data_IF_497303139620
#
_entry.id   IF_497303139620
#
_cell.length_a   1.000
_cell.length_b   1.000
_cell.length_c   1.000
_cell.angle_alpha   90.00
_cell.angle_beta   90.00
_cell.angle_gamma   90.00
#
_symmetry.space_group_name_H-M   'P 1'
#
loop_
_entity.id
_entity.type
_entity.pdbx_description
1 polymer ?
#
# COMPACT_ATOMS: atom_id res chain seq x y z
N UNK A 1 58.11 -40.67 -7.98
CA UNK A 1 58.66 -41.57 -7.43
C UNK A 1 56.47 -41.61 -6.86
N UNK A 2 55.82 -42.26 -7.35
CA UNK A 2 54.58 -42.46 -6.60
C UNK A 2 54.83 -43.19 -5.40
N UNK A 3 53.71 -42.98 -4.13
CA UNK A 3 53.92 -43.31 -3.17
C UNK A 3 52.90 -43.93 -3.26
N UNK A 4 52.64 -45.60 -4.08
CA UNK A 4 51.83 -46.47 -3.67
C UNK A 4 51.36 -46.98 -2.50
N UNK A 5 50.56 -46.38 -1.23
CA UNK A 5 50.55 -47.08 -0.40
C UNK A 5 49.03 -47.84 0.17
N UNK A 6 48.97 -49.42 -0.20
CA UNK A 6 47.49 -49.79 -0.26
C UNK A 6 48.00 -50.75 1.37
N UNK A 7 46.44 -50.37 1.73
CA UNK A 7 46.24 -50.85 3.61
C UNK A 7 44.60 -51.14 3.28
N UNK A 8 44.39 -52.36 3.66
CA UNK A 8 43.09 -52.96 4.39
C UNK A 8 42.92 -53.32 5.57
N UNK A 9 41.56 -53.32 5.83
CA UNK A 9 41.54 -53.87 7.24
C UNK A 9 40.63 -52.82 8.16
N UNK A 10 40.06 -52.58 9.41
CA UNK A 10 39.21 -51.76 10.30
C UNK A 10 40.67 -50.67 10.61
N UNK A 11 40.12 -49.24 10.50
CA UNK A 11 41.32 -48.75 11.02
C UNK A 11 42.67 -48.46 10.01
N UNK A 12 43.03 -49.17 9.18
CA UNK A 12 44.06 -48.48 8.65
C UNK A 12 44.14 -47.33 7.57
N UNK A 13 45.70 -46.36 8.46
CA UNK A 13 45.85 -45.41 7.36
C UNK A 13 47.01 -45.50 6.44
N UNK A 14 47.05 -45.49 5.11
CA UNK A 14 47.97 -45.08 4.31
C UNK A 14 49.01 -44.28 3.57
N UNK A 15 48.85 -43.06 4.40
CA UNK A 15 49.93 -41.98 4.73
C UNK A 15 49.85 -41.00 5.60
N UNK A 16 50.61 -40.63 6.50
CA UNK A 16 50.71 -40.13 7.58
C UNK A 16 51.77 -39.09 7.31
N UNK A 17 51.53 -37.67 7.45
CA UNK A 17 52.55 -36.49 7.53
C UNK A 17 52.38 -35.36 8.78
N UNK A 18 52.94 -35.33 9.50
CA UNK A 18 52.97 -34.40 10.54
C UNK A 18 54.22 -32.91 10.09
N UNK A 19 53.23 -31.78 10.25
CA UNK A 19 54.18 -30.70 9.86
C UNK A 19 53.68 -30.17 11.32
N UNK A 20 54.58 -29.71 12.24
CA UNK A 20 55.11 -28.46 13.09
C UNK A 20 55.88 -27.11 12.96
N UNK A 21 55.00 -25.97 13.34
CA UNK A 21 55.61 -24.72 13.45
C UNK A 21 54.82 -23.90 12.08
N UNK A 22 55.43 -22.12 12.56
CA UNK A 22 54.47 -21.25 11.66
C UNK A 22 54.72 -21.73 10.34
N UNK A 23 53.29 -21.47 9.53
CA UNK A 23 53.53 -21.50 7.99
C UNK A 23 53.69 -23.25 7.73
N UNK A 24 54.01 -24.02 8.75
CA UNK A 24 53.82 -25.37 8.56
C UNK A 24 53.03 -26.02 6.89
N UNK A 25 53.23 -26.84 6.62
CA UNK A 25 52.63 -27.60 5.27
C UNK A 25 52.74 -29.14 5.35
N UNK A 26 51.40 -29.48 5.39
CA UNK A 26 51.53 -31.49 5.91
C UNK A 26 51.64 -31.97 4.54
N UNK A 27 50.96 -31.64 3.55
CA UNK A 27 50.76 -32.08 2.32
C UNK A 27 50.20 -30.61 1.18
N UNK A 28 50.93 -30.95 -0.34
CA UNK A 28 51.14 -29.20 -0.96
C UNK A 28 50.50 -30.49 -2.59
N UNK A 29 49.41 -30.00 -3.04
CA UNK A 29 48.96 -30.73 -4.49
C UNK A 29 49.17 -29.30 -5.24
N UNK A 30 50.25 -29.63 -6.38
CA UNK A 30 49.81 -28.70 -7.35
C UNK A 30 50.02 -29.28 -8.73
N UNK A 31 48.93 -28.61 -9.67
CA UNK A 31 48.59 -29.25 -10.98
C UNK A 31 48.58 -27.69 -11.41
N UNK A 32 49.19 -27.98 -12.98
CA UNK A 32 48.97 -26.54 -13.81
C UNK A 32 48.58 -26.88 -15.37
N UNK A 33 47.62 -25.87 -15.64
CA UNK A 33 47.05 -26.40 -17.24
C UNK A 33 45.46 -25.98 -16.84
N UNK A 34 44.51 -26.40 -17.75
CA UNK A 34 42.93 -26.41 -18.02
C UNK A 34 42.66 -27.53 -17.74
N UNK A 35 41.59 -27.62 -16.94
CA UNK A 35 40.80 -28.54 -16.16
C UNK A 35 41.64 -29.55 -15.68
N UNK A 36 42.39 -29.07 -14.79
CA UNK A 36 43.40 -29.72 -13.71
C UNK A 36 42.80 -29.85 -12.12
N UNK A 37 43.46 -30.72 -11.11
CA UNK A 37 42.98 -31.00 -9.67
C UNK A 37 44.46 -31.35 -9.23
N UNK A 38 44.35 -30.02 -7.89
CA UNK A 38 45.68 -30.10 -7.02
C UNK A 38 45.01 -31.38 -5.76
N UNK A 39 44.01 -31.98 -5.78
CA UNK A 39 43.65 -32.72 -4.33
C UNK A 39 42.64 -33.29 -4.96
N UNK A 40 42.33 -34.62 -5.02
CA UNK A 40 40.70 -35.30 -4.91
C UNK A 40 40.42 -36.36 -3.87
N UNK A 41 39.46 -36.48 -3.02
CA UNK A 41 39.81 -36.88 -2.16
C UNK A 41 38.22 -37.82 -2.42
N UNK A 42 38.02 -39.30 -1.95
CA UNK A 42 36.92 -39.69 -2.21
C UNK A 42 36.56 -40.73 -1.05
N UNK A 43 35.38 -40.92 -0.58
CA UNK A 43 34.70 -41.63 0.76
C UNK A 43 33.25 -41.45 0.45
N UNK A 44 32.79 -42.91 0.96
CA UNK A 44 31.31 -43.54 0.97
C UNK A 44 30.56 -42.39 2.25
N UNK A 45 31.09 -41.61 2.92
CA UNK A 45 30.35 -40.90 4.37
C UNK A 45 31.51 -39.72 3.77
N UNK A 46 32.66 -39.52 3.77
CA UNK A 46 32.88 -38.05 3.80
C UNK A 46 34.34 -38.17 2.55
N UNK A 47 34.41 -37.37 1.63
CA UNK A 47 35.35 -37.17 0.75
C UNK A 47 36.54 -36.49 1.38
N UNK A 48 36.46 -35.61 1.73
CA UNK A 48 37.76 -34.69 2.39
C UNK A 48 36.97 -33.98 3.68
N UNK A 49 38.14 -34.33 4.71
CA UNK A 49 37.13 -33.25 5.72
C UNK A 49 38.84 -32.34 6.47
N UNK A 50 37.92 -31.31 6.65
CA UNK A 50 39.20 -30.32 7.07
C UNK A 50 38.85 -29.80 8.56
N UNK A 51 39.60 -30.05 9.47
CA UNK A 51 39.20 -29.45 10.79
C UNK A 51 39.92 -28.70 11.09
N UNK A 52 40.07 -27.56 11.93
CA UNK A 52 40.64 -26.25 12.89
C UNK A 52 40.19 -26.26 14.10
N UNK A 53 41.09 -26.34 14.52
CA UNK A 53 41.21 -25.99 16.36
C UNK A 53 40.86 -24.67 16.76
N UNK A 54 41.66 -23.42 15.93
CA UNK A 54 42.01 -22.18 15.99
C UNK A 54 41.26 -21.47 15.15
N UNK A 55 41.56 -21.96 14.09
CA UNK A 55 41.07 -20.96 12.57
C UNK A 55 40.18 -22.02 11.87
N UNK A 56 40.14 -21.64 10.81
CA UNK A 56 39.38 -22.06 9.61
C UNK A 56 39.26 -23.78 9.80
N UNK A 57 38.64 -24.55 9.39
CA UNK A 57 38.91 -26.34 9.21
C UNK A 57 39.30 -26.27 7.20
N UNK A 58 38.44 -25.77 6.27
CA UNK A 58 38.98 -25.29 5.19
C UNK A 58 38.41 -24.17 4.99
N UNK A 59 39.67 -23.67 3.35
CA UNK A 59 39.50 -22.30 3.20
C UNK A 59 39.47 -23.10 2.07
N UNK A 60 38.43 -22.31 1.13
CA UNK A 60 38.36 -22.09 -0.35
C UNK A 60 38.70 -20.70 -0.86
N UNK A 61 39.98 -19.86 -1.64
CA UNK A 61 40.20 -19.00 -2.38
C UNK A 61 39.76 -19.32 -4.05
N UNK A 62 39.82 -18.53 -4.53
CA UNK A 62 39.83 -18.32 -5.92
C UNK A 62 40.71 -16.79 -6.03
N UNK A 63 41.58 -16.90 -6.60
CA UNK A 63 42.13 -15.71 -7.35
C UNK A 63 41.67 -15.29 -8.78
N UNK A 64 40.62 -15.59 -9.53
CA UNK A 64 40.13 -15.72 -10.73
C UNK A 64 39.64 -13.70 -10.84
N UNK A 65 40.47 -12.91 -11.64
CA UNK A 65 39.60 -12.02 -12.00
C UNK A 65 38.37 -12.04 -12.93
N UNK A 66 38.57 -13.20 -13.70
CA UNK A 66 37.35 -13.44 -14.65
C UNK A 66 36.31 -14.34 -14.45
N UNK A 67 36.11 -15.01 -13.14
CA UNK A 67 35.09 -15.68 -12.20
C UNK A 67 35.40 -16.95 -11.23
N UNK A 68 34.14 -17.47 -11.22
CA UNK A 68 34.51 -18.93 -10.24
C UNK A 68 34.07 -18.51 -8.81
N UNK A 69 33.67 -19.92 -7.97
CA UNK A 69 33.93 -19.77 -6.56
C UNK A 69 34.83 -20.13 -5.40
N UNK A 70 34.77 -20.05 -4.52
CA UNK A 70 35.92 -20.35 -3.53
C UNK A 70 35.76 -21.54 -2.88
N UNK A 71 34.75 -21.93 -2.36
CA UNK A 71 34.18 -23.42 -2.36
C UNK A 71 32.80 -23.29 -2.98
N UNK A 72 32.60 -24.39 -3.43
CA UNK A 72 31.22 -25.03 -4.15
C UNK A 72 30.90 -26.52 -3.80
N UNK A 73 29.41 -26.35 -3.06
CA UNK A 73 29.08 -27.46 -2.26
C UNK A 73 27.54 -27.86 -3.56
N UNK A 74 27.27 -28.99 -4.13
CA UNK A 74 26.15 -29.56 -4.70
C UNK A 74 26.01 -30.86 -4.44
N UNK A 75 24.54 -31.08 -4.63
CA UNK A 75 23.48 -32.41 -3.84
C UNK A 75 22.84 -32.58 -5.14
N UNK A 76 22.86 -33.49 -5.89
CA UNK A 76 22.13 -34.25 -7.26
C UNK A 76 20.86 -35.01 -6.93
N UNK A 77 20.69 -35.78 -5.47
CA UNK A 77 19.71 -36.37 -5.23
C UNK A 77 18.71 -35.45 -3.65
N UNK A 78 19.08 -34.88 -3.34
CA UNK A 78 17.97 -34.41 -2.50
C UNK A 78 18.55 -33.42 -1.01
N UNK A 79 20.15 -33.35 -1.03
CA UNK A 79 20.71 -32.80 0.24
C UNK A 79 20.40 -31.65 0.20
N UNK A 80 21.18 -30.57 1.15
CA UNK A 80 21.86 -29.72 0.78
C UNK A 80 22.84 -29.07 0.46
N UNK A 81 23.25 -28.23 -0.59
CA UNK A 81 24.35 -28.18 -1.42
C UNK A 81 25.75 -27.36 -0.28
N UNK A 82 25.39 -26.01 0.47
CA UNK A 82 26.05 -26.08 1.74
C UNK A 82 25.50 -25.76 2.81
N UNK A 83 25.75 -26.28 4.31
CA UNK A 83 24.81 -26.13 5.27
C UNK A 83 26.09 -25.36 6.48
N UNK A 84 25.82 -23.83 7.12
CA UNK A 84 26.04 -23.40 7.51
C UNK A 84 25.55 -23.59 9.09
N UNK A 85 26.50 -23.73 10.28
CA UNK A 85 25.53 -23.64 11.79
C UNK A 85 27.10 -22.94 12.65
N UNK A 86 26.41 -21.79 13.47
CA UNK A 86 27.01 -20.80 14.18
C UNK A 86 26.28 -20.98 15.52
N UNK A 87 26.83 -21.50 16.71
CA UNK A 87 26.24 -21.01 18.09
C UNK A 87 26.52 -19.29 18.15
N UNK A 88 27.33 -18.15 18.11
CA UNK A 88 27.64 -17.24 18.51
C UNK A 88 28.52 -16.14 16.91
N UNK A 89 28.27 -17.01 15.98
CA UNK A 89 28.04 -15.53 14.80
C UNK A 89 27.37 -16.05 13.79
N UNK A 90 28.19 -15.73 12.64
CA UNK A 90 27.18 -15.63 11.23
C UNK A 90 27.33 -17.60 11.29
N UNK A 91 26.12 -17.90 10.62
CA UNK A 91 26.44 -18.93 10.37
C UNK A 91 26.77 -19.44 8.67
N UNK A 92 26.23 -18.46 7.70
CA UNK A 92 26.70 -18.24 6.47
C UNK A 92 26.62 -16.75 6.17
N UNK A 93 27.76 -16.22 5.58
CA UNK A 93 27.86 -14.93 5.09
C UNK A 93 28.01 -14.64 3.92
N UNK A 94 27.55 -13.59 3.07
CA UNK A 94 27.96 -13.57 2.02
C UNK A 94 28.28 -11.77 1.66
N UNK A 95 29.24 -11.61 1.36
CA UNK A 95 29.42 -10.15 0.97
C UNK A 95 30.08 -9.51 -0.72
N UNK A 96 29.53 -9.12 -1.27
CA UNK A 96 30.36 -8.51 -2.43
C UNK A 96 30.72 -7.09 -2.18
N UNK A 97 31.68 -6.76 -2.72
CA UNK A 97 32.05 -4.72 -2.90
C UNK A 97 31.82 -4.67 -4.46
N UNK A 98 31.21 -5.24 -5.29
CA UNK A 98 31.14 -5.56 -6.65
C UNK A 98 30.04 -4.38 -7.17
N UNK A 99 30.50 -3.10 -7.40
CA UNK A 99 29.41 -1.96 -7.87
C UNK A 99 28.96 -1.69 -9.41
N UNK A 100 29.30 -2.93 -10.06
CA UNK A 100 28.74 -2.96 -11.02
C UNK A 100 27.84 -4.68 -10.99
N UNK A 101 27.35 -5.13 -10.34
CA UNK A 101 26.60 -6.58 -10.03
C UNK A 101 26.96 -7.74 -8.86
N UNK A 102 25.93 -8.32 -8.42
CA UNK A 102 26.58 -9.28 -7.68
C UNK A 102 25.53 -9.10 -6.23
N UNK A 103 24.86 -10.42 -6.01
CA UNK A 103 24.40 -10.23 -4.54
C UNK A 103 25.11 -10.87 -3.91
N UNK A 104 25.69 -10.12 -2.26
CA UNK A 104 26.17 -10.93 -1.21
C UNK A 104 25.50 -12.13 -0.78
N UNK A 105 24.05 -12.51 -1.19
CA UNK A 105 23.33 -14.08 -0.78
C UNK A 105 22.72 -13.71 -2.32
N UNK A 106 22.34 -14.94 -2.63
CA UNK A 106 21.13 -15.45 -4.60
C UNK A 106 20.75 -16.68 -3.50
N UNK A 107 19.45 -16.67 -3.04
CA UNK A 107 18.82 -17.75 -3.33
C UNK A 107 17.85 -18.04 -4.36
N UNK A 108 18.03 -19.05 -4.89
CA UNK A 108 16.96 -19.32 -6.00
C UNK A 108 15.96 -20.72 -6.33
N UNK A 109 14.56 -20.81 -5.97
CA UNK A 109 13.99 -22.37 -6.10
C UNK A 109 13.22 -22.30 -6.33
N UNK A 110 13.03 -23.15 -7.24
CA UNK A 110 11.34 -23.83 -8.08
C UNK A 110 10.37 -23.40 -6.89
N UNK A 111 10.52 -23.82 -5.56
CA UNK A 111 9.35 -23.74 -4.80
C UNK A 111 10.30 -22.27 -3.75
N UNK A 112 10.62 -22.49 -2.58
CA UNK A 112 11.00 -20.71 -1.90
C UNK A 112 12.38 -20.82 -2.25
N UNK A 113 12.79 -19.64 -2.73
CA UNK A 113 14.21 -18.99 -3.10
C UNK A 113 14.91 -18.88 -1.58
N UNK A 114 14.42 -18.24 -0.41
CA UNK A 114 15.45 -17.88 0.63
C UNK A 114 13.89 -18.03 1.83
N UNK A 115 14.37 -18.28 2.92
CA UNK A 115 13.34 -18.28 4.20
C UNK A 115 14.31 -17.49 5.34
N UNK A 116 13.72 -16.36 5.68
CA UNK A 116 14.69 -15.92 7.14
C UNK A 116 13.85 -16.46 8.13
N UNK A 117 14.40 -16.48 8.87
CA UNK A 117 13.22 -17.21 10.96
C UNK A 117 14.51 -16.41 11.67
N UNK A 118 14.01 -15.60 12.58
CA UNK A 118 14.29 -15.25 14.04
C UNK A 118 13.35 -14.66 15.18
N UNK A 119 14.23 -14.62 16.18
CA UNK A 119 13.34 -14.24 17.21
C UNK A 119 13.10 -13.07 17.30
N UNK A 120 13.82 -12.47 16.96
CA UNK A 120 13.44 -10.74 16.79
C UNK A 120 13.57 -10.21 15.71
N UNK A 121 14.31 -10.67 14.22
CA UNK A 121 13.99 -10.14 12.88
C UNK A 121 14.46 -11.95 11.95
N UNK A 122 13.60 -11.71 10.94
CA UNK A 122 13.62 -12.75 10.44
C UNK A 122 14.39 -12.29 9.01
N UNK A 123 14.03 -11.32 8.25
CA UNK A 123 15.09 -10.39 7.32
C UNK A 123 15.10 -9.04 7.28
N UNK A 124 16.26 -8.61 6.90
CA UNK A 124 16.49 -7.16 7.42
C UNK A 124 17.13 -6.45 6.28
N UNK A 125 16.38 -5.57 5.32
CA UNK A 125 16.96 -4.50 4.40
C UNK A 125 17.65 -3.40 4.66
N UNK A 126 18.94 -3.21 4.79
CA UNK A 126 19.09 -1.91 4.99
C UNK A 126 20.22 -1.28 3.55
N UNK A 127 19.62 0.15 3.39
CA UNK A 127 20.60 0.43 2.42
C UNK A 127 21.15 1.93 3.47
N UNK A 128 22.72 1.67 3.25
CA UNK A 128 23.54 3.21 3.81
C UNK A 128 23.78 3.73 2.74
N UNK A 129 22.63 4.90 2.81
CA UNK A 129 22.68 6.03 1.92
C UNK A 129 24.06 6.55 1.46
N UNK A 130 24.06 6.41 0.06
CA UNK A 130 25.30 7.44 -0.52
C UNK A 130 24.22 8.74 -1.17
N UNK A 131 24.61 9.73 -0.82
CA UNK A 131 24.21 11.17 -1.14
C UNK A 131 24.39 11.03 -2.79
N UNK A 132 23.07 11.05 -3.44
CA UNK A 132 22.94 11.45 -5.01
C UNK A 132 22.59 10.20 -5.39
N UNK A 133 21.27 10.59 -6.01
CA UNK A 133 20.59 9.58 -7.48
C UNK A 133 20.44 8.24 -7.47
N UNK A 134 20.20 7.53 -6.40
CA UNK A 134 19.80 6.16 -7.21
C UNK A 134 18.13 6.04 -6.10
N UNK A 135 17.48 5.24 -6.99
CA UNK A 135 16.17 4.57 -6.38
C UNK A 135 16.34 3.58 -5.99
N UNK A 136 17.07 3.28 -4.62
CA UNK A 136 17.12 2.18 -4.19
C UNK A 136 15.71 1.40 -3.39
N UNK A 137 15.33 0.21 -3.68
CA UNK A 137 14.30 -0.72 -2.59
C UNK A 137 15.40 -1.19 -1.33
N UNK A 138 15.00 -1.31 -0.35
CA UNK A 138 15.41 -2.03 1.04
C UNK A 138 14.97 -3.68 0.79
N UNK A 139 14.07 -3.59 0.07
CA UNK A 139 12.74 -4.96 0.05
C UNK A 139 12.53 -4.57 -1.50
N UNK A 140 12.69 -5.57 -2.38
CA UNK A 140 11.80 -5.11 -3.04
C UNK A 140 11.12 -6.78 -3.55
N UNK A 141 9.51 -6.51 -3.31
CA UNK A 141 8.91 -7.74 -3.52
C UNK A 141 7.90 -7.36 -5.52
N UNK A 142 8.13 -8.73 -6.19
CA UNK A 142 7.79 -8.58 -8.03
C UNK A 142 7.02 -10.48 -7.73
N UNK A 143 5.97 -9.75 -8.17
CA UNK A 143 5.30 -11.54 -8.83
C UNK A 143 4.96 -10.95 -10.13
N UNK A 144 5.24 -12.14 -10.88
CA UNK A 144 4.88 -12.06 -12.09
C UNK A 144 3.66 -12.57 -12.69
N UNK A 145 2.94 -13.22 -11.51
CA UNK A 145 1.69 -14.16 -12.13
C UNK A 145 0.78 -13.22 -11.84
N UNK A 146 -0.76 -13.49 -12.08
CA UNK A 146 -1.91 -12.99 -12.40
C UNK A 146 -2.46 -13.02 -10.89
N UNK A 147 -2.43 -14.00 -10.04
CA UNK A 147 -2.96 -13.55 -8.46
C UNK A 147 -1.88 -13.60 -7.58
N UNK A 148 -0.64 -12.54 -8.21
CA UNK A 148 0.74 -12.49 -7.46
C UNK A 148 0.78 -11.54 -5.96
N UNK A 149 1.16 -12.36 -5.02
CA UNK A 149 1.39 -10.71 -3.81
C UNK A 149 2.91 -10.70 -4.16
N UNK A 150 3.62 -9.19 -4.25
CA UNK A 150 4.29 -8.44 -4.10
C UNK A 150 4.98 -8.78 -2.45
N UNK A 151 4.33 -8.07 -1.43
CA UNK A 151 4.73 -8.67 0.01
C UNK A 151 3.49 -8.91 0.89
N UNK A 152 3.17 -9.91 1.73
CA UNK A 152 2.09 -10.27 2.58
C UNK A 152 2.77 -10.57 3.72
N UNK A 153 1.76 -8.86 4.19
CA UNK A 153 2.12 -9.60 5.72
C UNK A 153 0.58 -9.95 7.32
N UNK A 154 1.14 -10.58 8.07
CA UNK A 154 0.06 -11.20 8.68
C UNK A 154 0.71 -10.74 10.54
N UNK A 155 0.17 -10.12 11.15
CA UNK A 155 0.66 -9.98 12.53
C UNK A 155 -0.78 -9.55 13.37
N UNK A 156 -0.56 -10.22 14.36
CA UNK A 156 -1.42 -9.86 15.67
C UNK A 156 -1.59 -9.07 15.97
N UNK A 157 -0.90 -7.92 16.00
CA UNK A 157 -0.54 -6.36 15.62
C UNK A 157 -0.35 -5.49 14.83
N UNK A 158 0.87 -4.52 14.37
CA UNK A 158 0.82 -3.75 12.97
C UNK A 158 1.26 -5.00 12.34
N UNK A 159 1.29 -5.58 11.16
CA UNK A 159 2.05 -6.29 10.16
C UNK A 159 2.90 -5.54 9.02
N UNK A 160 2.40 -3.56 8.67
CA UNK A 160 3.18 -3.02 7.80
C UNK A 160 3.08 -1.38 8.45
N UNK A 161 4.22 -1.38 9.23
CA UNK A 161 4.83 0.16 9.54
C UNK A 161 5.54 0.90 8.23
N UNK A 162 4.85 2.11 8.17
CA UNK A 162 6.14 2.81 6.98
C UNK A 162 5.64 4.26 7.55
N UNK A 163 6.75 4.78 7.37
CA UNK A 163 7.32 6.15 7.83
C UNK A 163 8.24 6.81 6.80
N UNK A 164 7.78 8.27 6.74
CA UNK A 164 9.08 9.05 5.76
C UNK A 164 9.02 10.03 6.18
N UNK A 165 10.13 10.57 6.42
CA UNK A 165 10.99 11.83 7.20
C UNK A 165 10.97 13.21 6.08
N UNK A 166 10.81 12.87 4.89
CA UNK A 166 11.20 13.58 3.66
C UNK A 166 9.44 14.10 2.93
N UNK A 167 9.05 12.81 1.92
CA UNK A 167 7.93 12.59 1.62
C UNK A 167 7.06 11.52 1.95
N UNK A 168 6.72 11.05 0.70
CA UNK A 168 5.42 9.96 1.29
C UNK A 168 5.98 8.62 1.41
N UNK A 169 5.71 8.11 2.75
CA UNK A 169 5.21 6.78 3.36
C UNK A 169 4.68 6.01 2.63
N UNK A 170 3.56 5.91 1.84
CA UNK A 170 3.11 4.40 0.87
C UNK A 170 2.23 5.51 -0.27
N UNK A 171 2.59 4.75 -1.62
CA UNK A 171 1.84 5.28 -2.56
C UNK A 171 1.47 3.60 -2.95
N UNK A 172 -0.10 3.85 -3.95
CA UNK A 172 -0.49 2.13 -4.21
C UNK A 172 -1.58 3.24 -5.57
N UNK A 173 -0.39 2.14 -6.99
CA UNK A 173 -0.54 2.65 -8.27
C UNK A 173 -1.13 1.12 -8.98
N UNK A 174 -2.38 1.51 -9.32
CA UNK A 174 -2.93 0.27 -10.26
C UNK A 174 -2.94 1.13 -11.88
N UNK A 175 -2.47 0.42 -12.54
CA UNK A 175 -2.56 1.00 -14.12
C UNK A 175 -4.04 -0.05 -14.94
N UNK A 176 -4.58 -0.49 -14.63
CA UNK A 176 -5.56 -1.42 -15.15
C UNK A 176 -6.80 -0.15 -15.09
N UNK A 177 -7.66 -0.88 -15.64
CA UNK A 177 -9.05 -0.30 -15.84
C UNK A 177 -10.29 -0.55 -15.03
N UNK A 178 -10.64 -0.34 -14.21
CA UNK A 178 -12.08 -0.32 -13.25
C UNK A 178 -11.53 -1.49 -12.01
N UNK A 179 -10.57 -1.37 -11.40
CA UNK A 179 -9.91 -1.89 -10.67
C UNK A 179 -9.03 -0.98 -9.27
N UNK A 180 -9.39 -1.59 -8.37
CA UNK A 180 -8.07 -0.36 -7.09
C UNK A 180 -7.12 -0.31 -7.15
N UNK A 181 -7.02 0.92 -6.80
CA UNK A 181 -5.00 1.01 -6.20
C UNK A 181 -5.25 0.28 -4.90
N UNK A 182 -5.87 0.71 -3.96
CA UNK A 182 -6.22 0.37 -2.54
C UNK A 182 -7.30 -0.58 -2.26
N UNK A 183 -7.25 -1.84 -1.68
CA UNK A 183 -7.92 -2.54 -0.70
C UNK A 183 -8.33 -2.15 0.64
N UNK A 184 -9.02 -1.96 1.48
CA UNK A 184 -9.06 -2.13 2.90
C UNK A 184 -10.01 -2.40 3.27
N UNK A 185 -10.12 -3.47 3.93
CA UNK A 185 -11.35 -4.71 4.24
C UNK A 185 -11.08 -4.63 5.66
N UNK A 186 -11.96 -4.36 6.78
CA UNK A 186 -11.92 -4.05 8.60
C UNK A 186 -13.12 -5.47 8.38
N UNK A 187 -12.88 -6.43 8.98
CA UNK A 187 -13.52 -7.30 9.63
C UNK A 187 -14.04 -7.82 10.64
N UNK A 188 -13.52 -6.65 11.74
CA UNK A 188 -13.96 -6.28 12.94
C UNK A 188 -15.16 -5.21 13.09
N UNK A 189 -14.89 -4.61 14.19
CA UNK A 189 -15.93 -3.30 14.44
C UNK A 189 -15.55 -1.71 14.53
N UNK A 190 -13.81 -2.04 14.39
CA UNK A 190 -13.07 -0.75 14.38
C UNK A 190 -13.27 0.14 13.23
N UNK A 191 -12.86 1.18 12.94
CA UNK A 191 -12.66 2.30 11.59
C UNK A 191 -11.90 1.80 10.64
N UNK A 192 -12.12 2.24 9.83
CA UNK A 192 -11.69 1.73 8.50
C UNK A 192 -10.41 2.43 8.01
N UNK A 193 -10.64 3.54 8.13
CA UNK A 193 -9.26 4.68 7.84
C UNK A 193 -9.37 5.67 9.19
N UNK A 194 -8.28 5.82 9.37
CA UNK A 194 -7.46 6.89 10.54
C UNK A 194 -7.18 7.85 10.17
N UNK A 195 -7.34 9.13 10.03
CA UNK A 195 -6.06 10.29 9.76
C UNK A 195 -5.63 10.83 11.16
N UNK A 196 -4.32 11.36 11.20
CA UNK A 196 -4.02 11.90 12.45
C UNK A 196 -3.35 13.66 12.02
N UNK A 197 -3.18 14.34 13.04
CA UNK A 197 -2.08 15.34 12.88
C UNK A 197 -0.93 15.51 13.55
N UNK A 198 -0.36 16.34 13.44
CA UNK A 198 0.97 16.22 13.87
C UNK A 198 1.23 16.49 15.19
N UNK A 199 0.15 16.78 16.09
CA UNK A 199 0.33 16.33 17.24
C UNK A 199 -0.98 14.86 17.83
N UNK A 200 -0.74 14.14 16.81
CA UNK A 200 -1.29 12.53 17.09
C UNK A 200 -2.40 12.74 17.14
N UNK A 201 -2.83 13.61 17.40
CA UNK A 201 -4.60 14.09 17.17
C UNK A 201 -5.56 13.42 16.05
N UNK A 202 -6.32 13.25 16.53
CA UNK A 202 -7.31 12.97 15.11
C UNK A 202 -8.18 13.85 14.12
N UNK A 203 -8.02 13.87 12.62
CA UNK A 203 -8.65 14.76 12.29
C UNK A 203 -9.75 14.32 11.31
N UNK A 204 -9.61 13.03 11.08
CA UNK A 204 -10.41 12.43 9.97
C UNK A 204 -10.59 11.07 10.37
N UNK A 205 -11.61 10.66 10.10
CA UNK A 205 -12.03 8.87 9.92
C UNK A 205 -13.00 8.63 9.24
N UNK A 206 -12.98 7.30 8.48
CA UNK A 206 -14.15 6.04 7.47
C UNK A 206 -14.56 5.34 8.66
N UNK A 207 -15.82 5.41 9.04
CA UNK A 207 -16.28 3.88 10.11
C UNK A 207 -16.89 2.81 8.77
N UNK A 208 -17.33 1.88 9.57
CA UNK A 208 -17.09 0.68 8.98
C UNK A 208 -18.59 0.51 8.60
N UNK A 209 -19.51 1.43 8.82
CA UNK A 209 -20.75 1.57 8.41
C UNK A 209 -20.31 2.48 6.65
N UNK A 210 -19.63 3.00 6.23
CA UNK A 210 -19.14 3.91 5.79
C UNK A 210 -19.32 5.46 5.62
N UNK A 211 -19.52 5.53 6.74
CA UNK A 211 -19.65 7.23 7.27
C UNK A 211 -18.28 7.83 7.05
N UNK A 212 -18.28 9.24 7.09
CA UNK A 212 -17.13 9.77 6.82
C UNK A 212 -16.96 10.72 7.74
N UNK A 213 -16.26 10.93 8.79
CA UNK A 213 -16.07 12.18 9.79
C UNK A 213 -14.96 12.67 9.93
N UNK A 214 -15.29 14.27 9.82
CA UNK A 214 -14.11 15.05 9.06
C UNK A 214 -14.43 16.53 9.61
N UNK A 215 -13.83 17.66 9.99
CA UNK A 215 -14.07 18.81 10.28
C UNK A 215 -14.36 19.69 9.44
N UNK A 216 -14.07 19.47 8.01
CA UNK A 216 -14.79 20.13 7.25
C UNK A 216 -14.23 19.79 5.63
N UNK A 217 -15.53 20.00 4.61
CA UNK A 217 -14.60 19.99 3.39
C UNK A 217 -14.78 20.99 2.56
N UNK A 218 -13.67 21.12 1.14
CA UNK A 218 -13.34 21.85 0.35
C UNK A 218 -13.60 21.56 -0.68
N UNK A 219 -14.57 21.66 -1.46
CA UNK A 219 -15.00 21.00 -3.25
C UNK A 219 -14.49 21.84 -3.28
N UNK A 220 -13.59 21.46 -4.89
CA UNK A 220 -12.83 22.06 -6.24
C UNK A 220 -14.18 23.06 -7.23
N UNK A 221 -14.17 24.91 -6.52
CA UNK A 221 -15.32 25.31 -7.22
C UNK A 221 -14.68 26.67 -8.31
N UNK A 222 -13.34 26.74 -8.79
CA UNK A 222 -12.92 27.72 -9.39
C UNK A 222 -13.72 27.75 -10.63
N UNK A 223 -14.05 29.46 -11.15
CA UNK A 223 -14.79 29.36 -12.29
C UNK A 223 -13.41 29.05 -13.79
N UNK A 224 -12.56 28.97 -13.68
CA UNK A 224 -11.32 28.41 -14.54
C UNK A 224 -11.65 26.81 -14.74
N UNK A 225 -12.02 26.00 -13.65
CA UNK A 225 -11.99 24.74 -13.64
C UNK A 225 -13.82 24.39 -13.92
N UNK A 226 -14.63 25.28 -14.51
CA UNK A 226 -15.80 24.99 -15.15
C UNK A 226 -15.90 25.66 -16.51
N UNK A 227 -16.75 25.76 -17.12
CA UNK A 227 -16.96 25.99 -18.69
C UNK A 227 -18.64 25.74 -18.77
N UNK A 228 -19.25 26.27 -20.09
CA UNK A 228 -20.46 26.22 -20.26
C UNK A 228 -21.91 26.78 -19.48
N UNK A 229 -21.47 27.43 -18.71
CA UNK A 229 -22.11 28.52 -18.01
C UNK A 229 -23.82 28.54 -18.57
N UNK A 230 -24.87 28.77 -17.92
CA UNK A 230 -26.01 29.11 -18.38
C UNK A 230 -26.26 29.31 -16.76
N UNK A 231 -27.30 30.34 -17.48
CA UNK A 231 -28.48 31.00 -16.27
C UNK A 231 -29.85 30.04 -16.32
N UNK A 232 -30.00 30.22 -15.07
CA UNK A 232 -30.97 28.93 -14.29
C UNK A 232 -32.26 29.52 -13.95
N UNK A 233 -33.57 29.23 -14.96
CA UNK A 233 -34.88 29.95 -14.28
C UNK A 233 -34.94 29.29 -12.36
N UNK A 234 -34.34 30.19 -11.61
CA UNK A 234 -34.54 30.42 -10.19
C UNK A 234 -36.19 29.90 -9.68
N UNK A 235 -37.36 30.65 -10.53
CA UNK A 235 -38.50 30.19 -10.13
C UNK A 235 -38.62 28.39 -10.70
N UNK A 236 -38.67 28.37 -11.73
CA UNK A 236 -38.77 26.67 -12.01
C UNK A 236 -38.24 25.82 -10.93
N UNK A 237 -36.72 25.90 -10.59
CA UNK A 237 -36.38 24.92 -9.75
C UNK A 237 -36.99 25.54 -8.45
N UNK A 238 -37.63 26.38 -7.99
CA UNK A 238 -38.08 26.85 -6.62
C UNK A 238 -39.22 25.39 -6.77
N UNK A 239 -40.20 25.95 -8.11
CA UNK A 239 -41.25 24.88 -8.13
C UNK A 239 -41.19 23.78 -7.91
N UNK A 240 -40.09 23.12 -9.03
CA UNK A 240 -39.52 21.89 -8.92
C UNK A 240 -39.44 21.05 -7.54
N UNK A 241 -38.47 22.14 -6.53
CA UNK A 241 -38.34 21.62 -5.13
C UNK A 241 -39.59 21.35 -4.02
N UNK A 242 -40.41 22.66 -4.10
CA UNK A 242 -41.83 22.89 -3.56
C UNK A 242 -42.68 21.40 -3.76
N UNK A 243 -42.55 20.78 -5.03
CA UNK A 243 -43.24 19.49 -5.14
C UNK A 243 -42.58 18.42 -5.31
N UNK A 244 -41.53 18.38 -4.77
CA UNK A 244 -40.32 17.35 -4.38
C UNK A 244 -40.65 16.66 -2.78
N UNK A 245 -40.93 15.12 -2.64
CA UNK A 245 -41.19 14.90 -1.99
C UNK A 245 -39.83 15.37 -1.05
N UNK A 246 -40.18 15.42 0.53
CA UNK A 246 -38.72 15.08 1.41
C UNK A 246 -39.84 14.68 2.55
N UNK A 247 -38.67 13.42 2.97
CA UNK A 247 -39.27 12.22 3.93
C UNK A 247 -38.26 12.58 5.11
N UNK A 248 -38.55 12.10 6.28
CA UNK A 248 -37.52 11.65 7.27
C UNK A 248 -37.41 10.07 7.08
N UNK A 249 -36.26 9.88 7.35
CA UNK A 249 -36.27 8.36 7.14
C UNK A 249 -34.67 7.69 7.70
N UNK A 250 -34.32 6.01 7.43
CA UNK A 250 -33.46 5.75 8.38
C UNK A 250 -32.71 4.68 7.25
N UNK A 251 -31.04 4.63 7.08
CA UNK A 251 -30.96 2.74 6.56
C UNK A 251 -31.10 2.20 6.82
N UNK A 252 -31.08 1.13 5.69
CA UNK A 252 -31.97 -0.28 6.17
C UNK A 252 -31.03 -0.98 7.34
N UNK A 253 -29.51 -0.50 7.80
CA UNK A 253 -28.69 -0.52 8.23
C UNK A 253 -28.79 0.13 9.57
N UNK A 254 -29.61 1.10 9.97
CA UNK A 254 -29.48 2.13 10.74
C UNK A 254 -30.55 0.87 11.88
N UNK A 255 -29.89 1.59 12.93
CA UNK A 255 -31.55 1.55 14.18
C UNK A 255 -32.31 2.59 13.76
N UNK A 256 -33.92 2.01 14.65
CA UNK A 256 -34.85 2.98 13.92
C UNK A 256 -34.96 4.32 14.57
N UNK A 257 -33.95 4.46 15.83
CA UNK A 257 -33.51 5.94 16.28
C UNK A 257 -32.76 6.61 15.86
N UNK A 258 -32.13 6.38 14.69
CA UNK A 258 -31.47 7.35 13.66
C UNK A 258 -32.12 7.32 12.40
N UNK A 259 -32.47 9.10 12.42
CA UNK A 259 -33.10 9.52 11.35
C UNK A 259 -32.59 10.55 10.71
N UNK A 260 -32.75 10.86 9.20
CA UNK A 260 -32.30 11.78 8.16
C UNK A 260 -33.36 11.83 8.11
N UNK A 261 -33.15 13.37 6.88
CA UNK A 261 -34.19 13.87 6.17
C UNK A 261 -33.71 14.68 4.68
N UNK A 262 -34.49 14.53 3.91
CA UNK A 262 -33.98 14.24 2.52
C UNK A 262 -34.74 13.80 1.69
N UNK A 263 -34.76 13.83 0.07
CA UNK A 263 -35.46 13.44 -1.08
C UNK A 263 -34.49 11.92 -0.72
N UNK A 264 -35.34 11.51 -2.08
CA UNK A 264 -34.50 10.26 -2.51
C UNK A 264 -33.65 10.65 -3.44
N UNK A 265 -32.70 9.72 -3.96
CA UNK A 265 -31.84 10.23 -5.40
C UNK A 265 -32.57 10.05 -6.38
N UNK A 266 -33.82 9.20 -6.71
CA UNK A 266 -34.87 8.73 -7.93
C UNK A 266 -35.43 9.71 -7.69
N UNK A 267 -36.26 10.63 -6.68
CA UNK A 267 -37.30 11.78 -6.79
C UNK A 267 -36.32 13.13 -7.00
N UNK A 268 -35.07 13.38 -6.59
CA UNK A 268 -34.08 14.28 -6.88
C UNK A 268 -33.64 14.56 -8.62
N UNK A 269 -33.27 13.56 -8.92
CA UNK A 269 -32.98 13.05 -10.22
C UNK A 269 -34.36 13.05 -11.34
N UNK A 270 -35.35 12.85 -10.89
CA UNK A 270 -36.56 13.21 -11.59
C UNK A 270 -37.20 14.60 -11.84
N UNK A 271 -36.09 15.28 -10.89
CA UNK A 271 -36.84 16.63 -10.43
C UNK A 271 -35.87 17.41 -11.69
N UNK A 272 -34.72 17.14 -11.18
CA UNK A 272 -33.66 18.47 -12.09
C UNK A 272 -32.59 17.12 -13.03
N UNK A 273 -32.67 16.55 -12.80
CA UNK A 273 -31.74 15.37 -13.95
C UNK A 273 -30.76 16.15 -14.01
N UNK A 274 -30.30 15.95 -12.54
CA UNK A 274 -28.29 16.24 -12.35
C UNK A 274 -27.62 14.88 -11.69
N UNK A 275 -26.44 14.55 -11.54
CA UNK A 275 -25.64 13.81 -11.12
C UNK A 275 -25.07 12.62 -12.55
N UNK A 276 -25.47 13.03 -13.70
CA UNK A 276 -24.56 12.18 -14.34
C UNK A 276 -25.63 10.97 -15.00
N UNK A 277 -25.37 9.61 -15.36
CA UNK A 277 -25.97 8.47 -14.98
C UNK A 277 -26.39 7.83 -13.58
N UNK A 278 -25.89 8.26 -12.61
CA UNK A 278 -25.78 8.06 -11.31
C UNK A 278 -27.37 8.42 -10.80
N UNK A 279 -27.92 7.04 -10.47
CA UNK A 279 -29.55 7.22 -9.96
C UNK A 279 -29.56 6.56 -8.19
N UNK A 280 -28.53 6.50 -7.84
CA UNK A 280 -28.62 5.97 -6.62
C UNK A 280 -27.99 7.32 -5.45
N UNK A 281 -27.09 7.76 -5.81
CA UNK A 281 -26.53 8.80 -5.22
C UNK A 281 -27.43 10.46 -5.40
N UNK A 282 -26.77 11.30 -4.58
CA UNK A 282 -27.54 12.70 -4.50
C UNK A 282 -25.84 12.78 -4.54
N UNK A 283 -25.28 13.57 -5.97
CA UNK A 283 -24.35 14.99 -5.51
C UNK A 283 -24.50 15.94 -4.39
N UNK A 284 -23.54 16.49 -3.27
CA UNK A 284 -23.55 17.14 -2.30
C UNK A 284 -23.58 18.63 -3.10
N UNK A 285 -22.72 18.67 -4.30
CA UNK A 285 -22.75 20.22 -5.41
C UNK A 285 -24.39 20.47 -5.74
N UNK A 286 -24.43 19.44 -6.50
CA UNK A 286 -25.90 19.74 -6.88
C UNK A 286 -27.13 20.26 -6.37
N UNK A 287 -27.08 19.17 -4.75
CA UNK A 287 -27.83 19.47 -3.51
C UNK A 287 -28.09 21.16 -3.32
N UNK A 288 -26.80 21.35 -2.82
CA UNK A 288 -26.20 22.78 -2.53
C UNK A 288 -26.93 23.97 -3.20
N UNK A 289 -26.20 23.73 -4.99
CA UNK A 289 -26.99 24.16 -5.90
C UNK A 289 -28.26 24.36 -6.29
N UNK A 290 -29.23 23.75 -6.30
CA UNK A 290 -30.77 23.56 -6.16
C UNK A 290 -31.61 24.32 -5.23
N UNK A 291 -30.65 24.43 -3.64
CA UNK A 291 -30.82 24.57 -2.71
C UNK A 291 -30.99 26.40 -2.97
N UNK A 292 -29.68 26.35 -3.16
CA UNK A 292 -29.72 28.33 -3.37
C UNK A 292 -30.18 29.27 -4.46
N UNK A 293 -30.34 27.99 -5.45
CA UNK A 293 -31.49 28.94 -6.58
C UNK A 293 -32.68 28.77 -6.00
N UNK A 294 -33.46 27.89 -5.44
CA UNK A 294 -34.32 27.73 -4.64
C UNK A 294 -35.04 28.90 -3.75
N UNK A 295 -33.72 28.97 -3.10
CA UNK A 295 -33.79 30.24 -2.30
C UNK A 295 -33.84 31.66 -3.27
N UNK A 296 -33.18 31.81 -3.73
CA UNK A 296 -33.57 33.07 -5.17
C UNK A 296 -34.50 33.21 -5.41
N UNK A 297 -35.17 32.05 -5.88
CA UNK A 297 -36.54 31.92 -6.16
C UNK A 297 -37.49 32.15 -5.45
N UNK A 298 -37.52 31.88 -3.98
CA UNK A 298 -38.12 32.37 -3.02
C UNK A 298 -37.90 33.92 -2.93
N UNK A 299 -37.21 34.48 -2.65
CA UNK A 299 -36.98 35.63 -2.31
C UNK A 299 -37.76 36.78 -3.37
N UNK A 300 -37.31 35.86 -4.70
CA UNK A 300 -38.12 36.76 -6.05
C UNK A 300 -39.68 36.83 -5.54
N UNK A 301 -40.02 35.97 -5.41
CA UNK A 301 -41.78 35.34 -5.15
C UNK A 301 -42.29 36.41 -4.03
N UNK A 302 -41.46 36.35 -3.08
CA UNK A 302 -41.64 37.25 -1.99
C UNK A 302 -41.89 38.87 -1.61
N UNK A 303 -41.13 39.25 -2.92
CA UNK A 303 -40.49 40.53 -3.30
C UNK A 303 -42.21 40.48 -4.72
N UNK A 304 -42.40 39.97 -5.24
CA UNK A 304 -43.31 40.09 -5.94
C UNK A 304 -44.85 40.22 -5.08
N UNK A 305 -44.89 39.48 -4.20
CA UNK A 305 -46.54 38.91 -3.35
C UNK A 305 -46.04 40.74 -2.29
N UNK A 306 -44.60 41.00 -2.02
CA UNK A 306 -45.00 42.20 -1.12
C UNK A 306 -45.30 43.49 -2.28
N UNK A 307 -44.69 43.41 -3.50
CA UNK A 307 -45.64 44.33 -4.04
C UNK A 307 -47.13 44.33 -4.39
N UNK A 308 -47.76 43.18 -4.84
CA UNK A 308 -49.20 42.96 -4.81
C UNK A 308 -49.80 43.19 -3.61
N UNK A 309 -49.34 43.12 -2.57
CA UNK A 309 -49.72 43.57 -1.07
C UNK A 309 -49.89 44.83 -1.07
N UNK A 310 -49.22 45.74 -1.21
CA UNK A 310 -48.81 46.61 -0.92
C UNK A 310 -49.80 47.71 -2.25
N UNK A 311 -50.28 47.07 -3.52
CA UNK A 311 -51.04 47.32 -4.10
C UNK A 311 -52.30 47.51 -3.71
N UNK A 312 -53.02 46.29 -3.73
CA UNK A 312 -54.58 45.81 -2.51
C UNK A 312 -54.48 46.81 -1.47
N UNK A 313 -53.45 47.18 -0.99
CA UNK A 313 -53.67 48.08 0.47
C UNK A 313 -54.05 49.61 -0.38
N UNK A 314 -53.43 49.91 -0.98
CA UNK A 314 -53.88 50.92 -1.64
C UNK A 314 -55.06 51.27 -2.03
N UNK A 315 -55.56 50.05 -3.17
CA UNK A 315 -56.80 50.15 -3.55
C UNK A 315 -57.80 49.68 -2.58
N UNK A 316 -57.98 49.11 -1.12
CA UNK A 316 -58.49 48.68 -0.64
C UNK A 316 -58.94 50.48 0.53
N UNK A 317 -57.84 51.32 0.43
CA UNK A 317 -58.00 52.59 1.11
C UNK A 317 -58.87 53.70 0.44
N UNK A 318 -58.98 52.85 -0.91
CA UNK A 318 -59.39 53.79 -2.44
C UNK A 318 -60.78 53.79 -1.82
N UNK A 319 -61.23 52.04 -1.83
CA UNK A 319 -62.70 52.01 -1.52
C UNK A 319 -63.32 52.62 -0.61
N UNK A 320 -62.60 52.05 0.55
CA UNK A 320 -63.03 52.55 1.98
C UNK A 320 -63.32 54.01 1.52
N UNK A 321 -62.26 55.03 1.08
CA UNK A 321 -62.97 56.56 0.83
C UNK A 321 -63.74 56.77 0.11
N UNK A 322 -63.97 55.83 -0.68
CA UNK A 322 -65.14 56.35 -1.46
C UNK A 322 -66.53 55.56 -0.90
N UNK A 323 -67.16 54.31 -0.12
CA UNK A 323 -67.92 54.07 0.43
C UNK A 323 -68.14 55.39 1.35
N UNK A 324 -67.12 55.51 2.17
CA UNK A 324 -67.69 56.42 3.39
C UNK A 324 -68.20 58.03 2.32
N UNK A 325 -67.64 58.21 1.35
CA UNK A 325 -68.25 59.62 0.40
C UNK A 325 -69.75 59.16 0.34
N UNK A 326 -70.33 58.06 -0.77
CA UNK A 326 -71.43 57.67 -0.73
C UNK A 326 -72.22 57.40 0.46
N UNK A 327 -72.00 56.88 1.93
CA UNK A 327 -72.44 56.77 3.14
C UNK A 327 -72.72 58.13 3.82
N UNK A 328 -71.86 59.13 3.24
CA UNK A 328 -72.05 60.43 4.06
C UNK A 328 -73.17 61.21 3.04
N UNK A 329 -73.60 60.93 2.08
CA UNK A 329 -74.33 61.33 1.02
C UNK A 329 -76.12 60.51 0.93
N UNK A 330 -76.23 59.65 1.83
CA UNK A 330 -77.52 59.06 2.18
C UNK A 330 -77.73 59.86 3.48
#
# INVERSE_FOLDING_TARGET
>A
MAINENCTGNNCIAITGTSTGEDSKGIIGKANGQRTYGVVGYGEAVGVQGEGTTWHGVVGLSKSTIGGFGVYGANTAGGSGVVGESKGWHAVGGFSQSTTGGAGVYGKGKGTGVIGEGETYGIVGIIPGTQGTISDAAILGESKGDYGYGIKGKSNNVAISAESTKSTALIATTRGRDVSALIVNQWGTGNIIIGRDNRNAEVFRVLNNGDVQVRGITITSDKNEKENFLDVNVLEILDKLTNMPIQSWNYKADSNNIRHIGPTAQDFKTAFGLNGDDHIHISSIDLQGVSLAAIQGLNKKNEELKIENAQLHIRLANLEARLSKLESKS
#
